data_IF_199486991971
#
_entry.id   IF_199486991971
#
_cell.length_a   1.000
_cell.length_b   1.000
_cell.length_c   1.000
_cell.angle_alpha   90.00
_cell.angle_beta   90.00
_cell.angle_gamma   90.00
#
_symmetry.space_group_name_H-M   'P 1'
#
loop_
_entity.id
_entity.type
_entity.pdbx_description
1 polymer ?
#
# COMPACT_ATOMS: atom_id res chain seq x y z
N UNK A 1 -22.26 -22.97 22.10
CA UNK A 1 -22.72 -21.71 22.65
C UNK A 1 -21.37 -21.28 21.13
N UNK A 2 -22.00 -20.91 19.65
CA UNK A 2 -21.17 -20.69 18.89
C UNK A 2 -19.90 -20.08 18.72
N UNK A 3 -19.02 -20.70 17.99
CA UNK A 3 -17.55 -19.65 17.85
C UNK A 3 -17.78 -18.35 16.89
N UNK A 4 -17.37 -17.39 17.56
CA UNK A 4 -17.24 -15.86 16.96
C UNK A 4 -16.23 -15.07 18.15
N UNK A 5 -14.70 -15.75 17.79
CA UNK A 5 -14.01 -14.80 17.91
C UNK A 5 -12.51 -15.17 17.92
N UNK A 6 -12.13 -15.64 16.31
CA UNK A 6 -10.43 -15.51 16.35
C UNK A 6 -10.19 -15.08 14.17
N UNK A 7 -11.15 -14.55 13.72
CA UNK A 7 -10.71 -14.62 12.83
C UNK A 7 -9.65 -12.87 12.03
N UNK A 8 -9.63 -12.41 13.70
CA UNK A 8 -8.81 -11.46 13.60
C UNK A 8 -7.52 -11.21 14.39
N UNK A 9 -7.77 -11.92 14.99
CA UNK A 9 -6.21 -12.45 15.72
C UNK A 9 -5.02 -13.11 14.49
N UNK A 10 -5.68 -13.91 13.79
CA UNK A 10 -4.97 -14.82 12.99
C UNK A 10 -3.98 -13.61 12.24
N UNK A 11 -5.49 -12.62 11.46
CA UNK A 11 -4.75 -11.93 10.29
C UNK A 11 -3.89 -10.96 10.99
N UNK A 12 -3.62 -10.57 12.34
CA UNK A 12 -2.48 -9.39 13.45
C UNK A 12 -1.46 -10.24 13.05
N UNK A 13 -1.18 -11.62 13.84
CA UNK A 13 0.14 -12.38 13.97
C UNK A 13 0.53 -12.85 12.80
N UNK A 14 -0.50 -13.05 11.45
CA UNK A 14 -0.08 -12.78 10.22
C UNK A 14 0.79 -11.88 9.40
N UNK A 15 0.25 -10.66 9.79
CA UNK A 15 0.79 -9.28 9.62
C UNK A 15 2.60 -9.38 10.14
N UNK A 16 2.31 -9.74 11.64
CA UNK A 16 3.60 -9.84 12.49
C UNK A 16 4.77 -10.76 11.98
N UNK A 17 4.15 -12.00 10.61
CA UNK A 17 5.26 -13.21 10.58
C UNK A 17 5.21 -12.45 9.40
N UNK A 18 4.61 -11.82 8.59
CA UNK A 18 4.96 -11.22 7.17
C UNK A 18 5.89 -9.73 7.19
N UNK A 19 5.86 -9.01 8.73
CA UNK A 19 6.80 -8.05 8.95
C UNK A 19 7.83 -8.73 8.88
N UNK A 20 8.50 -9.71 10.23
CA UNK A 20 9.48 -10.64 10.47
C UNK A 20 10.12 -11.15 9.40
N UNK A 21 8.76 -11.61 8.30
CA UNK A 21 9.30 -12.44 6.86
C UNK A 21 10.16 -10.95 6.05
N UNK A 22 9.68 -9.80 5.78
CA UNK A 22 10.11 -8.75 5.05
C UNK A 22 11.44 -8.14 5.99
N UNK A 23 11.46 -7.54 7.03
CA UNK A 23 12.95 -7.56 7.49
C UNK A 23 14.03 -8.78 7.37
N UNK A 24 13.42 -9.96 7.01
CA UNK A 24 14.88 -10.73 7.47
C UNK A 24 15.75 -10.73 5.82
N UNK A 25 17.13 -11.01 6.16
CA UNK A 25 17.79 -10.73 4.80
C UNK A 25 18.00 -12.53 3.85
N UNK A 26 18.03 -13.45 4.79
CA UNK A 26 17.80 -14.65 4.07
C UNK A 26 16.47 -15.48 4.31
N UNK A 27 15.98 -15.91 3.10
CA UNK A 27 14.96 -16.51 3.62
C UNK A 27 15.45 -18.28 4.13
N UNK A 28 14.84 -18.38 5.26
CA UNK A 28 14.85 -19.96 5.87
C UNK A 28 13.99 -21.24 5.15
N UNK A 29 14.77 -22.16 4.96
CA UNK A 29 14.09 -23.19 3.94
C UNK A 29 12.83 -23.84 4.67
N UNK A 30 12.59 -23.65 6.29
CA UNK A 30 11.44 -24.50 7.36
C UNK A 30 9.72 -22.96 6.21
N UNK A 31 10.56 -22.17 5.81
CA UNK A 31 9.69 -20.91 5.68
C UNK A 31 8.77 -21.59 4.15
N UNK A 32 9.85 -21.62 3.50
CA UNK A 32 9.24 -22.42 1.84
C UNK A 32 8.38 -23.42 1.83
N UNK A 33 8.34 -24.37 2.57
CA UNK A 33 7.14 -25.08 2.99
C UNK A 33 5.48 -24.69 3.20
N UNK A 34 5.80 -23.76 4.27
CA UNK A 34 4.60 -23.23 5.05
C UNK A 34 4.12 -22.51 3.72
N UNK A 35 5.02 -21.51 2.59
CA UNK A 35 4.55 -21.03 1.70
C UNK A 35 3.55 -21.70 0.33
N UNK A 36 4.40 -22.81 0.79
CA UNK A 36 3.55 -23.84 -0.25
C UNK A 36 2.20 -24.68 -0.11
N UNK A 37 1.48 -24.51 0.99
CA UNK A 37 0.41 -24.84 1.78
C UNK A 37 -0.31 -23.09 2.16
N UNK A 38 0.31 -22.25 1.43
CA UNK A 38 -0.53 -20.65 1.72
C UNK A 38 -1.03 -20.69 0.84
N UNK A 39 -2.10 -19.84 0.41
CA UNK A 39 -2.75 -19.04 -0.74
C UNK A 39 -2.70 -17.77 -0.95
N UNK A 40 -1.27 -18.00 -1.33
CA UNK A 40 -0.21 -16.87 -2.32
C UNK A 40 -0.87 -16.13 -3.02
N UNK A 41 -1.77 -16.76 -3.94
CA UNK A 41 -2.58 -16.21 -5.03
C UNK A 41 -3.66 -14.90 -4.39
N UNK A 42 -4.39 -15.43 -3.33
CA UNK A 42 -5.19 -14.29 -2.74
C UNK A 42 -4.32 -13.41 -2.18
N UNK A 43 -3.13 -13.26 -1.40
CA UNK A 43 -2.27 -12.21 -0.69
C UNK A 43 -1.59 -11.32 -1.53
N UNK A 44 -1.28 -11.66 -3.00
CA UNK A 44 -1.09 -11.34 -4.25
C UNK A 44 -2.34 -10.24 -4.56
N UNK A 45 -3.60 -10.69 -4.94
CA UNK A 45 -4.63 -10.50 -5.36
C UNK A 45 -5.00 -9.35 -4.18
N UNK A 46 -4.96 -9.29 -3.03
CA UNK A 46 -5.30 -8.68 -2.12
C UNK A 46 -4.62 -7.03 -1.91
N UNK A 47 -3.42 -7.45 -2.20
CA UNK A 47 -2.11 -6.08 -2.21
C UNK A 47 -2.01 -5.53 -3.82
N UNK A 48 -2.53 -6.15 -5.20
CA UNK A 48 -2.77 -5.37 -5.77
C UNK A 48 -4.17 -4.70 -5.80
N UNK A 49 -5.21 -5.55 -5.61
CA UNK A 49 -6.22 -4.70 -5.20
C UNK A 49 -6.14 -3.21 -4.00
N UNK A 50 -5.46 -3.45 -3.18
CA UNK A 50 -4.89 -2.31 -2.30
C UNK A 50 -4.37 -1.32 -3.10
N UNK A 51 -2.89 -1.52 -3.85
CA UNK A 51 -1.90 -0.72 -4.78
C UNK A 51 -3.17 -0.26 -5.41
N UNK A 52 -4.04 -0.52 -6.64
CA UNK A 52 -4.89 -0.31 -7.43
C UNK A 52 -5.60 1.19 -6.69
N UNK A 53 -6.00 0.38 -5.18
CA UNK A 53 -6.87 1.78 -4.65
C UNK A 53 -6.19 2.90 -4.32
N UNK A 54 -4.78 2.64 -4.02
CA UNK A 54 -4.19 4.24 -3.58
C UNK A 54 -3.31 4.78 -4.41
N UNK A 55 -3.42 4.24 -5.91
CA UNK A 55 -3.11 4.64 -7.37
C UNK A 55 -4.42 5.58 -7.55
N UNK A 56 -5.78 5.03 -7.66
CA UNK A 56 -7.02 5.96 -7.51
C UNK A 56 -6.85 7.16 -6.40
N UNK A 57 -6.77 6.62 -5.56
CA UNK A 57 -6.40 7.86 -4.26
C UNK A 57 -5.26 8.75 -4.91
N UNK A 58 -4.07 8.87 -4.87
CA UNK A 58 -3.15 9.61 -5.63
C UNK A 58 -4.05 10.34 -6.91
N UNK A 59 -4.61 10.04 -7.95
CA UNK A 59 -5.19 10.34 -8.77
C UNK A 59 -6.39 11.75 -8.28
N UNK A 60 -7.24 11.32 -7.82
CA UNK A 60 -7.75 12.30 -6.93
C UNK A 60 -7.72 13.14 -6.29
N UNK A 61 -6.34 13.40 -5.93
CA UNK A 61 -5.12 14.24 -5.05
C UNK A 61 -4.94 14.77 -6.12
N UNK A 62 -4.43 14.30 -7.26
CA UNK A 62 -3.64 15.54 -8.30
C UNK A 62 -5.13 16.14 -8.70
N UNK A 63 -5.95 15.38 -9.28
CA UNK A 63 -7.78 16.42 -9.94
C UNK A 63 -7.51 17.48 -9.12
N UNK A 64 -7.73 17.57 -7.58
CA UNK A 64 -8.29 18.08 -6.48
C UNK A 64 -7.38 19.17 -6.01
N UNK A 65 -6.07 19.08 -6.79
CA UNK A 65 -4.62 20.20 -6.59
C UNK A 65 -4.77 20.84 -7.75
N UNK A 66 -5.04 19.98 -9.32
CA UNK A 66 -5.14 21.23 -9.93
C UNK A 66 -6.82 21.84 -10.32
N UNK A 67 -7.65 21.51 -9.56
CA UNK A 67 -8.72 22.60 -9.64
C UNK A 67 -8.57 23.27 -8.52
N UNK A 68 -8.23 22.98 -7.15
CA UNK A 68 -7.59 23.82 -6.10
C UNK A 68 -6.86 25.35 -6.91
N UNK A 69 -5.56 24.85 -7.50
CA UNK A 69 -4.83 25.84 -8.30
C UNK A 69 -5.38 26.70 -9.36
N UNK A 70 -6.46 26.17 -9.96
CA UNK A 70 -7.14 27.08 -11.10
C UNK A 70 -7.71 28.05 -9.90
N UNK A 71 -8.63 27.55 -9.40
CA UNK A 71 -9.46 28.28 -8.23
C UNK A 71 -8.00 29.61 -7.77
N UNK A 72 -7.28 29.38 -7.43
CA UNK A 72 -6.25 30.35 -6.93
C UNK A 72 -5.69 31.38 -7.54
N UNK A 73 -5.17 30.60 -9.08
CA UNK A 73 -5.22 31.65 -10.01
C UNK A 73 -6.60 32.61 -10.45
N UNK A 74 -7.68 32.21 -10.47
CA UNK A 74 -8.85 33.61 -10.51
C UNK A 74 -8.60 34.03 -9.52
N UNK A 75 -8.64 33.77 -8.51
CA UNK A 75 -8.85 34.89 -7.24
C UNK A 75 -7.35 35.90 -7.06
N UNK A 76 -6.13 35.38 -7.45
CA UNK A 76 -4.80 36.33 -7.52
C UNK A 76 -5.63 37.60 -8.55
N UNK A 77 -5.90 37.43 -9.75
CA UNK A 77 -6.66 37.72 -10.88
C UNK A 77 -7.36 38.84 -10.90
N UNK A 78 -8.15 38.56 -9.47
CA UNK A 78 -9.27 39.31 -8.74
C UNK A 78 -8.68 40.38 -7.41
N UNK A 79 -7.70 39.92 -7.31
CA UNK A 79 -6.94 40.58 -5.73
C UNK A 79 -8.01 40.02 -4.80
N UNK A 80 -8.33 38.89 -4.82
CA UNK A 80 -8.84 37.92 -3.60
C UNK A 80 -8.15 37.27 -2.40
N UNK A 81 -8.61 36.96 -1.07
CA UNK A 81 -7.60 36.16 -0.56
C UNK A 81 -7.30 35.00 -0.90
N UNK A 82 -6.04 34.16 -1.19
CA UNK A 82 -6.08 32.54 -1.27
C UNK A 82 -5.21 31.79 -0.23
N UNK A 83 -5.39 32.54 1.18
CA UNK A 83 -4.41 31.20 1.74
C UNK A 83 -5.03 30.94 2.65
N UNK A 84 -6.89 30.33 2.71
CA UNK A 84 -7.21 28.93 2.95
C UNK A 84 -6.70 27.79 1.81
N UNK A 85 -6.70 28.01 0.34
CA UNK A 85 -6.55 27.43 -0.60
C UNK A 85 -5.17 26.70 -0.84
N UNK A 86 -4.25 27.59 -0.21
CA UNK A 86 -3.27 27.29 -0.13
C UNK A 86 -2.79 26.21 1.16
N UNK A 87 -3.03 26.46 2.28
CA UNK A 87 -3.51 25.42 3.41
C UNK A 87 -4.09 23.63 2.59
N UNK A 88 -5.02 24.11 1.89
CA UNK A 88 -5.55 22.94 1.20
C UNK A 88 -4.99 21.85 0.36
N UNK A 89 -3.87 22.86 -0.70
CA UNK A 89 -2.46 22.48 -1.90
C UNK A 89 -1.85 21.84 -0.52
N UNK A 90 -1.06 22.23 0.43
CA UNK A 90 -0.13 21.79 1.73
C UNK A 90 -0.66 20.55 2.28
N UNK A 91 -2.03 19.86 2.83
CA UNK A 91 -2.83 19.43 3.33
C UNK A 91 -3.04 18.29 2.08
N UNK A 92 -3.02 18.72 0.79
CA UNK A 92 -3.70 17.49 0.17
C UNK A 92 -2.08 16.91 -0.76
N UNK A 93 -0.88 17.96 -0.74
CA UNK A 93 0.26 17.57 -0.89
C UNK A 93 0.36 16.40 0.13
N UNK A 94 1.05 16.85 1.56
CA UNK A 94 1.27 15.66 2.49
C UNK A 94 -0.13 14.42 2.02
N UNK A 95 -0.86 14.73 1.95
CA UNK A 95 -1.98 13.10 2.02
C UNK A 95 -0.96 12.77 0.51
N UNK A 96 -0.97 13.01 -0.28
CA UNK A 96 -0.77 12.59 -1.26
C UNK A 96 1.35 11.96 -1.37
N UNK A 97 2.17 12.55 -0.58
CA UNK A 97 3.23 12.16 0.13
C UNK A 97 3.03 10.73 0.57
N UNK A 98 2.18 10.31 1.86
CA UNK A 98 1.72 9.99 2.55
C UNK A 98 1.36 8.46 1.71
N UNK A 99 0.39 8.61 0.52
CA UNK A 99 -0.05 7.66 0.15
C UNK A 99 1.46 7.04 -1.19
N UNK A 100 2.17 7.59 -1.24
CA UNK A 100 2.93 7.36 -2.44
C UNK A 100 3.88 6.37 -1.89
N UNK A 101 4.74 6.38 -0.40
CA UNK A 101 5.44 6.08 0.53
C UNK A 101 4.44 4.62 0.68
N UNK A 102 3.10 4.83 0.74
CA UNK A 102 2.56 3.09 1.16
C UNK A 102 2.75 2.47 -0.12
N UNK A 103 2.48 3.24 -1.12
CA UNK A 103 2.82 2.61 -2.82
C UNK A 103 3.97 1.76 -2.54
N UNK A 104 5.11 2.49 -2.37
CA UNK A 104 6.25 2.10 -2.04
C UNK A 104 6.55 1.02 -1.60
N UNK A 105 6.01 0.88 -0.03
CA UNK A 105 6.02 0.07 0.72
C UNK A 105 5.22 -1.14 0.32
N UNK A 106 3.91 -1.45 -0.03
CA UNK A 106 3.52 -2.00 -0.96
C UNK A 106 3.82 -2.99 -2.18
N UNK A 107 4.88 -2.39 -3.52
CA UNK A 107 5.74 -2.87 -4.12
C UNK A 107 6.95 -3.71 -3.61
N UNK A 108 7.44 -2.82 -2.37
CA UNK A 108 8.45 -4.24 -2.17
C UNK A 108 7.89 -5.45 -1.51
N UNK A 109 6.85 -5.31 -0.62
CA UNK A 109 5.84 -6.42 -0.11
C UNK A 109 5.65 -7.32 -1.45
N UNK A 110 5.21 -6.87 -2.81
CA UNK A 110 4.93 -7.45 -4.02
C UNK A 110 6.35 -8.48 -4.42
N UNK A 111 7.39 -7.22 -4.41
CA UNK A 111 8.15 -8.10 -4.89
C UNK A 111 8.99 -9.45 -4.45
N UNK A 112 9.13 -9.11 -2.54
CA UNK A 112 9.47 -10.22 -1.92
C UNK A 112 8.24 -11.29 -2.36
N UNK A 113 7.36 -11.12 -2.06
CA UNK A 113 6.41 -12.53 -2.72
C UNK A 113 7.14 -13.03 -3.54
N UNK A 114 7.13 -12.41 -4.89
CA UNK A 114 7.75 -12.84 -6.08
C UNK A 114 8.94 -13.71 -5.96
N UNK A 115 10.04 -13.17 -5.50
CA UNK A 115 11.54 -13.39 -4.85
C UNK A 115 10.87 -14.99 -4.52
N UNK A 116 9.75 -15.15 -3.83
CA UNK A 116 9.76 -16.18 -2.99
C UNK A 116 9.40 -17.10 -3.72
N UNK A 117 8.52 -16.99 -4.63
CA UNK A 117 7.78 -17.77 -5.49
C UNK A 117 8.16 -18.54 -6.50
N UNK A 118 9.55 -17.63 -7.07
CA UNK A 118 10.70 -17.78 -8.03
C UNK A 118 11.10 -18.97 -7.20
N UNK A 119 11.98 -18.79 -5.80
CA UNK A 119 13.00 -19.61 -4.95
C UNK A 119 11.75 -20.89 -4.84
N UNK A 120 11.10 -20.66 -4.52
CA UNK A 120 10.61 -22.18 -3.90
C UNK A 120 9.86 -23.21 -4.98
N UNK A 121 10.14 -22.28 -6.31
CA UNK A 121 9.66 -23.44 -7.40
C UNK A 121 11.02 -23.55 -7.87
N UNK A 122 12.47 -22.68 -8.16
CA UNK A 122 13.31 -23.31 -8.26
C UNK A 122 14.40 -24.82 -7.31
N UNK A 123 13.95 -24.45 -6.19
CA UNK A 123 13.74 -26.21 -4.97
C UNK A 123 13.34 -27.31 -5.46
N UNK A 124 11.87 -26.71 -6.23
CA UNK A 124 11.51 -28.16 -6.77
C UNK A 124 11.66 -28.76 -7.93
N UNK A 125 12.34 -28.16 -8.52
CA UNK A 125 13.02 -28.69 -9.79
C UNK A 125 14.42 -29.36 -9.93
#
# INVERSE_FOLDING_TARGET
MNEELNSTGLRDEWSLLLHSFLESESPKPELAEQLKNMDVSSIKRELSHKRKKLNQSIEKIKIKLEQVSSVIDNLELVGSDTAGLLKEIDFLSKEGQMISEAIFVLDQKIKKIHQLQDQAASEAS
#
